data_IF_520153209196
#
_entry.id   IF_520153209196
#
_cell.length_a   1.000
_cell.length_b   1.000
_cell.length_c   1.000
_cell.angle_alpha   90.00
_cell.angle_beta   90.00
_cell.angle_gamma   90.00
#
_symmetry.space_group_name_H-M   'P 1'
#
loop_
_entity.id
_entity.type
_entity.pdbx_description
1 polymer ?
#
# COMPACT_ATOMS: atom_id res chain seq x y z
N UNK A 1 -25.58 0.09 -3.44
CA UNK A 1 -24.93 0.91 -4.66
C UNK A 1 -24.47 -0.29 -5.53
N UNK A 2 -24.46 -0.10 -6.64
CA UNK A 2 -23.87 -1.45 -8.04
C UNK A 2 -22.63 -1.99 -7.55
N UNK A 3 -21.83 -3.02 -7.68
CA UNK A 3 -20.63 -3.38 -7.14
C UNK A 3 -19.50 -2.68 -8.19
N UNK A 4 -19.86 -2.47 -9.57
CA UNK A 4 -19.03 -1.51 -10.38
C UNK A 4 -19.10 -0.23 -10.08
N UNK A 5 -19.74 0.89 -9.39
CA UNK A 5 -19.39 1.67 -8.96
C UNK A 5 -18.51 1.57 -7.43
N UNK A 6 -18.71 0.23 -6.63
CA UNK A 6 -17.73 0.51 -5.33
C UNK A 6 -16.04 0.16 -5.86
N UNK A 7 -16.23 -0.80 -6.79
CA UNK A 7 -14.65 -1.01 -7.58
C UNK A 7 -14.23 0.41 -8.29
N UNK A 8 -14.86 1.55 -8.77
CA UNK A 8 -14.69 2.75 -9.53
C UNK A 8 -13.91 3.29 -8.22
N UNK A 9 -15.20 3.45 -7.04
CA UNK A 9 -14.44 4.52 -5.95
C UNK A 9 -13.27 4.17 -4.97
N UNK A 10 -13.42 2.69 -4.83
CA UNK A 10 -12.39 2.34 -4.59
C UNK A 10 -10.74 2.10 -4.84
N UNK A 11 -11.06 2.53 -6.81
CA UNK A 11 -9.72 2.49 -7.36
C UNK A 11 -9.55 3.79 -7.37
N UNK A 12 -10.25 4.90 -7.55
CA UNK A 12 -10.16 5.84 -7.38
C UNK A 12 -9.57 6.98 -5.92
N UNK A 13 -10.13 6.22 -4.85
CA UNK A 13 -9.30 6.03 -3.85
C UNK A 13 -8.05 5.98 -3.60
N UNK A 14 -7.35 4.84 -4.23
CA UNK A 14 -6.26 4.20 -3.86
C UNK A 14 -5.15 4.88 -4.94
N UNK A 15 -5.53 5.27 -5.93
CA UNK A 15 -4.46 6.26 -6.98
C UNK A 15 -4.54 7.74 -5.78
N UNK A 16 -5.72 8.52 -5.12
CA UNK A 16 -5.72 9.49 -4.59
C UNK A 16 -4.56 9.38 -3.06
N UNK A 17 -4.43 7.72 -2.81
CA UNK A 17 -3.89 7.92 -1.38
C UNK A 17 -2.40 7.49 -1.91
N UNK A 18 -1.89 6.74 -3.63
CA UNK A 18 -0.78 7.18 -3.29
C UNK A 18 0.01 8.23 -3.72
N UNK A 19 -0.98 8.73 -4.47
CA UNK A 19 -0.25 10.69 -4.81
C UNK A 19 -0.03 10.85 -3.15
N UNK A 20 -0.95 11.51 -2.22
CA UNK A 20 -0.89 11.71 -1.09
C UNK A 20 0.47 10.92 -0.39
N UNK A 21 0.66 10.15 -0.61
CA UNK A 21 1.61 9.36 0.45
C UNK A 21 3.34 9.75 -0.35
N UNK A 22 3.15 9.70 -1.73
CA UNK A 22 4.07 9.92 -2.01
C UNK A 22 4.36 11.90 -1.83
N UNK A 23 3.63 12.57 -2.53
CA UNK A 23 3.67 13.86 -1.81
C UNK A 23 3.93 14.41 -0.38
N UNK A 24 3.48 13.62 0.48
CA UNK A 24 3.95 13.93 1.56
C UNK A 24 5.84 13.34 2.25
N UNK A 25 6.17 12.28 1.47
CA UNK A 25 7.56 11.89 0.98
C UNK A 25 8.36 12.86 0.62
N UNK A 26 8.07 13.29 -0.47
CA UNK A 26 8.54 14.42 -1.13
C UNK A 26 9.01 15.50 -0.69
N UNK A 27 7.57 15.88 -0.03
CA UNK A 27 8.12 17.28 0.90
C UNK A 27 8.58 17.11 2.06
N UNK A 28 8.75 15.61 2.92
CA UNK A 28 9.75 15.24 4.09
C UNK A 28 11.05 15.38 3.15
N UNK A 29 11.71 14.96 2.50
CA UNK A 29 12.82 15.06 1.77
C UNK A 29 13.22 16.55 1.33
N UNK A 30 12.25 17.34 1.33
CA UNK A 30 12.68 18.66 0.76
C UNK A 30 13.15 19.44 2.21
N UNK A 31 11.71 19.49 3.18
CA UNK A 31 12.40 19.82 4.34
C UNK A 31 13.69 19.46 5.43
N UNK A 32 14.25 18.15 4.89
CA UNK A 32 15.27 17.90 5.41
C UNK A 32 17.01 18.04 4.47
N UNK A 33 16.44 19.05 3.18
CA UNK A 33 17.25 19.72 1.94
C UNK A 33 17.57 18.83 1.03
N UNK A 34 17.12 17.52 1.05
CA UNK A 34 16.78 16.85 -0.21
C UNK A 34 15.85 16.83 -1.50
N UNK A 35 16.26 17.26 -2.62
CA UNK A 35 15.06 17.08 -3.88
C UNK A 35 15.07 15.79 -4.50
N UNK A 36 14.92 14.70 -4.02
CA UNK A 36 14.97 13.71 -4.50
C UNK A 36 12.97 13.59 -4.05
N UNK A 37 12.99 12.48 -5.61
CA UNK A 37 11.52 12.71 -5.70
C UNK A 37 11.72 10.58 -6.07
N UNK A 38 10.27 10.43 -6.48
CA UNK A 38 9.36 8.88 -6.74
C UNK A 38 9.37 9.13 -8.15
N UNK A 39 10.84 8.25 -8.43
CA UNK A 39 10.52 7.55 -10.21
C UNK A 39 9.15 6.75 -10.13
N UNK A 40 8.70 6.86 -11.22
CA UNK A 40 6.90 6.38 -11.58
C UNK A 40 7.77 5.16 -12.69
N UNK A 41 6.80 4.32 -12.42
CA UNK A 41 7.03 3.16 -13.42
C UNK A 41 5.87 2.32 -13.42
N UNK A 42 5.07 2.59 -14.65
CA UNK A 42 3.31 1.75 -14.86
C UNK A 42 3.83 0.75 -15.49
N UNK A 43 2.69 -0.17 -14.89
CA UNK A 43 2.33 -1.73 -15.67
C UNK A 43 1.15 -2.05 -15.71
N UNK A 44 0.69 -3.10 -16.67
CA UNK A 44 -0.58 -3.54 -17.13
C UNK A 44 -1.71 -3.29 -16.08
N UNK A 45 -1.14 -3.77 -14.66
CA UNK A 45 -2.22 -3.35 -13.67
C UNK A 45 -1.93 -1.98 -12.41
N UNK A 46 -1.21 -1.59 -12.73
CA UNK A 46 -0.89 -0.30 -11.52
C UNK A 46 0.48 0.38 -12.11
N UNK A 47 0.73 0.85 -10.81
CA UNK A 47 2.22 2.20 -11.11
C UNK A 47 3.01 1.96 -9.81
N UNK A 48 4.08 0.99 -9.86
CA UNK A 48 5.34 1.53 -8.74
C UNK A 48 5.78 2.44 -8.84
N UNK A 49 5.95 3.53 -7.70
CA UNK A 49 6.46 4.36 -7.63
C UNK A 49 8.08 4.05 -6.48
N UNK A 50 8.89 4.34 -6.76
CA UNK A 50 10.48 3.78 -6.08
C UNK A 50 10.81 5.48 -5.99
N UNK A 51 11.27 5.73 -4.98
CA UNK A 51 12.38 6.72 -4.27
C UNK A 51 13.83 5.87 -3.62
N UNK A 52 14.93 6.76 -3.82
CA UNK A 52 16.18 6.51 -3.18
C UNK A 52 16.39 7.82 -3.10
N UNK A 53 16.04 8.39 -1.87
CA UNK A 53 16.31 9.75 -0.68
C UNK A 53 17.14 9.60 0.00
N UNK A 54 17.85 10.79 0.85
CA UNK A 54 18.39 11.06 2.34
C UNK A 54 17.80 10.63 3.61
N UNK A 55 16.44 11.38 3.26
CA UNK A 55 15.33 10.65 4.48
C UNK A 55 14.94 9.23 4.34
N UNK A 56 14.32 8.72 3.42
CA UNK A 56 14.06 7.44 2.93
C UNK A 56 15.03 7.01 1.84
N UNK A 57 15.84 5.89 2.74
CA UNK A 57 17.20 5.54 1.87
C UNK A 57 16.37 4.73 0.67
N UNK A 58 15.41 3.89 0.72
CA UNK A 58 14.53 3.06 0.02
C UNK A 58 13.30 3.01 0.40
N UNK A 59 12.53 3.47 -1.06
CA UNK A 59 11.48 3.78 -0.67
C UNK A 59 10.27 3.35 -1.95
N UNK A 60 9.36 2.49 -1.43
CA UNK A 60 8.13 1.65 -2.76
C UNK A 60 6.79 1.83 -2.54
N UNK A 61 6.37 2.59 -3.51
CA UNK A 61 4.84 3.06 -3.55
C UNK A 61 4.33 2.19 -4.19
N UNK A 62 3.02 1.31 -4.48
CA UNK A 62 2.72 0.30 -5.16
C UNK A 62 1.50 0.55 -5.13
N UNK A 63 0.34 0.91 -5.93
CA UNK A 63 -0.68 0.67 -6.52
C UNK A 63 -1.19 -0.11 -7.71
N UNK A 64 -2.24 -0.83 -7.37
CA UNK A 64 -2.31 -2.03 -8.32
C UNK A 64 -4.17 -2.09 -8.41
N UNK A 65 -4.90 -2.49 -9.67
CA UNK A 65 -6.15 -2.74 -9.86
C UNK A 65 -5.81 -3.63 -10.60
N UNK A 66 -6.57 -4.98 -10.47
CA UNK A 66 -6.20 -6.11 -11.02
C UNK A 66 -7.72 -7.03 -11.21
N UNK A 67 -7.98 -7.54 -12.37
CA UNK A 67 -9.15 -7.92 -12.85
C UNK A 67 -8.29 -9.43 -13.36
N UNK A 68 -9.31 -10.72 -12.99
CA UNK A 68 -8.30 -12.33 -12.54
C UNK A 68 -8.87 -13.08 -12.07
N UNK A 69 -8.81 -14.42 -12.30
CA UNK A 69 -9.39 -15.88 -11.65
C UNK A 69 -8.67 -16.43 -11.04
N UNK A 70 -8.81 -16.35 -9.82
CA UNK A 70 -8.16 -17.28 -8.78
C UNK A 70 -7.68 -18.88 -9.55
N UNK A 71 -6.39 -19.45 -9.42
CA UNK A 71 -6.38 -20.78 -9.35
C UNK A 71 -7.38 -21.70 -8.83
N UNK A 72 -8.00 -23.06 -9.09
CA UNK A 72 -8.73 -23.93 -8.84
C UNK A 72 -8.89 -24.08 -7.72
N UNK A 73 -7.43 -24.53 -6.57
CA UNK A 73 -6.99 -24.87 -5.56
C UNK A 73 -6.98 -23.69 -4.25
N UNK A 74 -6.55 -22.41 -4.52
CA UNK A 74 -6.56 -21.22 -4.21
C UNK A 74 -7.72 -20.53 -3.64
N UNK A 75 -8.70 -20.84 -4.98
CA UNK A 75 -10.12 -20.44 -5.03
C UNK A 75 -10.52 -21.25 -4.08
N UNK A 76 -10.63 -22.19 -3.92
CA UNK A 76 -11.35 -23.12 -1.87
C UNK A 76 -11.07 -22.10 -0.92
N UNK A 77 -10.19 -21.29 -1.35
CA UNK A 77 -9.79 -20.88 0.24
C UNK A 77 -10.06 -19.18 0.49
N UNK A 78 -10.86 -18.76 -0.51
CA UNK A 78 -10.74 -17.63 -0.91
C UNK A 78 -12.40 -17.43 -0.61
N UNK A 79 -12.72 -16.38 0.24
CA UNK A 79 -14.57 -16.48 0.62
C UNK A 79 -15.12 -15.76 -0.66
N UNK A 80 -16.09 -16.57 -1.08
CA UNK A 80 -16.99 -16.06 -2.47
C UNK A 80 -17.00 -16.51 -3.96
N UNK A 81 -16.11 -17.69 -3.82
CA UNK A 81 -15.60 -18.36 -5.15
C UNK A 81 -15.79 -19.33 -5.34
N UNK A 82 -16.72 -20.00 -4.23
CA UNK A 82 -16.95 -21.39 -4.53
C UNK A 82 -17.57 -21.34 -6.17
N UNK A 83 -18.40 -21.19 -6.48
CA UNK A 83 -19.47 -21.10 -8.02
C UNK A 83 -18.57 -20.16 -9.43
N UNK A 84 -17.72 -19.19 -8.87
CA UNK A 84 -17.23 -17.92 -9.60
C UNK A 84 -15.53 -18.15 -9.18
N UNK A 85 -14.36 -18.59 -9.77
CA UNK A 85 -13.46 -18.15 -9.40
C UNK A 85 -12.90 -16.60 -9.75
N UNK A 86 -13.83 -15.88 -10.53
CA UNK A 86 -12.90 -14.52 -11.08
C UNK A 86 -13.46 -13.25 -9.40
N UNK A 87 -12.37 -12.84 -10.06
CA UNK A 87 -12.05 -11.25 -8.82
C UNK A 87 -11.85 -10.19 -9.60
N UNK A 88 -12.03 -9.38 -8.85
CA UNK A 88 -11.41 -8.11 -9.34
C UNK A 88 -10.84 -7.23 -7.20
N UNK A 89 -9.70 -6.84 -7.68
CA UNK A 89 -8.89 -6.10 -6.81
C UNK A 89 -8.34 -4.95 -6.93
N UNK A 90 -8.08 -4.33 -5.85
CA UNK A 90 -7.56 -3.25 -5.97
C UNK A 90 -6.83 -2.79 -4.71
N UNK A 91 -5.79 -2.04 -4.52
CA UNK A 91 -5.42 -1.54 -3.07
C UNK A 91 -3.62 -0.67 -3.51
N UNK A 92 -3.11 -0.43 -2.68
CA UNK A 92 -1.86 0.16 -2.47
C UNK A 92 -1.10 -0.33 -1.17
N UNK A 93 0.23 -0.89 -1.52
CA UNK A 93 1.45 -1.54 -0.50
C UNK A 93 2.35 -0.28 -0.87
N UNK A 94 3.14 -0.19 0.55
CA UNK A 94 3.77 0.78 0.44
C UNK A 94 5.10 0.05 1.88
N UNK A 95 6.24 0.35 1.63
CA UNK A 95 7.64 -0.45 2.32
C UNK A 95 8.40 1.03 2.23
N UNK A 96 8.69 1.52 3.64
CA UNK A 96 10.24 2.68 3.24
C UNK A 96 11.34 2.18 4.78
N UNK A 97 12.50 2.60 4.04
CA UNK A 97 13.42 2.12 4.79
C UNK A 97 14.37 3.46 5.45
N UNK A 98 13.95 4.20 6.43
CA UNK A 98 14.46 5.34 6.66
C UNK A 98 16.09 5.31 6.37
N UNK A 99 16.89 6.53 6.47
CA UNK A 99 18.04 6.46 6.30
C UNK A 99 18.67 6.12 7.95
N UNK A 100 18.14 7.12 8.34
CA UNK A 100 18.51 6.44 9.99
C UNK A 100 17.89 5.73 10.91
N UNK A 101 18.88 4.94 10.96
CA UNK A 101 18.52 3.53 12.13
C UNK A 101 17.43 3.86 12.87
N UNK A 102 17.52 5.42 13.96
CA UNK A 102 16.50 5.48 14.57
C UNK A 102 15.27 5.26 14.63
N UNK A 103 14.84 5.76 13.13
CA UNK A 103 13.68 5.47 12.68
C UNK A 103 13.21 3.98 11.87
N UNK A 104 12.12 4.08 12.32
CA UNK A 104 12.05 2.47 12.33
C UNK A 104 11.63 2.00 10.44
N UNK A 105 11.81 1.17 9.69
CA UNK A 105 11.28 0.74 8.75
C UNK A 105 9.97 0.57 8.33
N UNK A 106 8.93 0.88 8.03
CA UNK A 106 7.37 0.65 7.39
C UNK A 106 7.22 0.27 6.70
N UNK A 107 6.06 -0.60 6.77
CA UNK A 107 5.23 -1.20 5.68
C UNK A 107 3.23 -0.71 5.85
N UNK A 108 3.20 -0.77 4.84
CA UNK A 108 1.16 -0.72 5.15
C UNK A 108 0.63 -0.96 3.85
N UNK A 109 -0.48 -1.74 4.10
CA UNK A 109 -1.01 -1.84 2.90
C UNK A 109 -2.72 -2.03 3.59
N UNK A 110 -3.19 -1.70 1.86
CA UNK A 110 -4.82 -1.43 2.09
C UNK A 110 -5.49 -1.68 0.69
N UNK A 111 -6.49 -2.70 0.69
CA UNK A 111 -6.73 -3.36 -0.37
C UNK A 111 -8.62 -3.71 -0.42
N UNK A 112 -9.21 -3.79 -1.24
CA UNK A 112 -10.47 -3.98 -1.96
C UNK A 112 -10.26 -5.04 -2.35
N UNK A 113 -10.97 -6.13 -1.98
CA UNK A 113 -11.26 -7.31 -3.12
C UNK A 113 -12.98 -8.03 -3.35
N UNK A 114 -13.09 -8.02 -4.54
CA UNK A 114 -14.88 -8.28 -4.76
C UNK A 114 -14.42 -9.83 -5.70
N UNK A 115 -15.21 -10.91 -5.13
CA UNK A 115 -15.80 -12.13 -5.87
C UNK A 115 -16.91 -12.33 -6.04
N UNK A 116 -17.81 -13.25 -5.54
CA UNK A 116 -19.02 -13.14 -5.15
C UNK A 116 -19.49 -12.07 -3.43
N UNK A 117 -18.36 -12.35 -2.58
CA UNK A 117 -18.72 -11.58 -1.80
C UNK A 117 -17.07 -10.15 -1.87
N UNK A 118 -17.40 -9.32 -0.73
CA UNK A 118 -16.07 -8.14 -0.98
C UNK A 118 -15.77 -7.99 0.38
N UNK A 119 -14.69 -7.57 0.72
CA UNK A 119 -14.29 -6.76 1.77
C UNK A 119 -12.87 -5.83 1.78
N UNK A 120 -12.65 -5.46 2.61
CA UNK A 120 -11.08 -4.76 2.72
C UNK A 120 -10.07 -5.86 3.30
N UNK A 121 -8.89 -5.57 3.49
CA UNK A 121 -8.07 -6.12 4.13
C UNK A 121 -6.96 -4.91 4.29
N UNK A 122 -5.89 -5.01 5.13
CA UNK A 122 -4.80 -3.92 5.41
C UNK A 122 -4.38 -4.16 6.46
N UNK A 123 -3.17 -3.31 7.20
CA UNK A 123 -2.58 -3.17 8.43
C UNK A 123 -1.50 -2.30 7.87
N UNK A 124 -1.13 -2.01 9.41
CA UNK A 124 -0.17 -1.04 9.32
C UNK A 124 1.35 -1.65 10.10
N UNK A 125 2.29 -1.31 9.93
CA UNK A 125 3.51 -2.56 11.08
C UNK A 125 4.72 -1.59 10.83
N UNK A 126 5.35 -1.69 11.64
CA UNK A 126 6.77 -0.70 11.78
C UNK A 126 7.79 -1.83 12.32
N UNK A 127 8.97 -1.89 11.91
CA UNK A 127 10.26 -2.61 12.48
C UNK A 127 11.29 -1.90 12.78
N UNK A 128 11.28 -1.80 13.63
CA UNK A 128 12.76 -1.06 14.73
C UNK A 128 13.75 -1.97 14.61
N UNK A 129 14.98 -1.52 14.56
CA UNK A 129 16.69 -1.43 14.59
C UNK A 129 16.65 -1.73 15.81
N UNK A 130 16.67 -0.75 16.52
CA UNK A 130 16.49 -0.09 18.27
C UNK A 130 15.29 0.11 18.70
N UNK A 131 15.32 -0.77 20.20
CA UNK A 131 14.22 -0.71 20.88
C UNK A 131 13.76 0.67 21.72
N UNK A 132 12.46 1.01 20.96
CA UNK A 132 12.08 2.55 21.74
C UNK A 132 10.76 2.15 22.29
N UNK A 133 10.35 2.13 23.89
CA UNK A 133 9.04 1.43 24.22
C UNK A 133 8.30 3.19 24.32
N UNK A 134 8.84 4.19 24.07
CA UNK A 134 7.98 5.05 23.82
C UNK A 134 7.19 5.26 22.58
N UNK A 135 8.11 4.98 21.60
CA UNK A 135 7.75 5.11 19.85
C UNK A 135 6.65 3.42 19.62
N UNK A 136 7.47 2.71 20.13
CA UNK A 136 6.08 1.36 20.46
C UNK A 136 4.63 1.51 20.99
N UNK A 137 4.47 2.36 22.15
CA UNK A 137 3.74 2.83 23.02
C UNK A 137 2.99 3.92 21.92
N UNK A 138 3.71 4.82 21.35
CA UNK A 138 2.75 5.58 20.60
C UNK A 138 2.08 5.20 19.38
N UNK A 139 2.67 4.48 18.32
CA UNK A 139 2.31 3.66 17.07
C UNK A 139 1.07 2.57 17.55
N UNK A 140 0.89 1.86 18.98
CA UNK A 140 0.09 1.09 19.08
C UNK A 140 -0.92 1.61 19.41
N UNK A 141 -1.29 2.93 20.42
CA UNK A 141 -2.30 3.69 21.19
C UNK A 141 -2.55 5.27 20.08
N UNK A 142 -2.00 5.42 19.12
CA UNK A 142 -2.63 6.54 18.48
C UNK A 142 -2.95 6.15 17.07
N UNK A 143 -2.42 5.10 16.47
CA UNK A 143 -2.78 4.57 15.30
C UNK A 143 -3.31 3.67 14.62
#
# INVERSE_FOLDING_TARGET
MKIKKKQKLAKEWFIKLQNIICNNVEQLEKEYGSNKKFKKKKWKHGELRIINGEVIEKGGVAFSNVIGKFPKEFAKKIPGTKNNTNFWSSGVSVVFHPKNPKIPAMHFNTRFICTQKNWFGGGMDVTPCLVDNKEKKYFHNEL
#
